data_IF_812497582598
#
_entry.id   IF_812497582598
#
_cell.length_a   1.000
_cell.length_b   1.000
_cell.length_c   1.000
_cell.angle_alpha   90.00
_cell.angle_beta   90.00
_cell.angle_gamma   90.00
#
_symmetry.space_group_name_H-M   'P 1'
#
loop_
_entity.id
_entity.type
_entity.pdbx_description
1 polymer ?
#
# COMPACT_ATOMS: atom_id res chain seq x y z
N UNK A 1 -15.02 -9.79 26.74
CA UNK A 1 -13.88 -10.48 26.68
C UNK A 1 -12.39 -9.87 26.36
N UNK A 2 -12.16 -9.22 27.26
CA UNK A 2 -11.11 -8.24 26.88
C UNK A 2 -9.36 -9.04 26.68
N UNK A 3 -9.17 -8.84 25.50
CA UNK A 3 -8.07 -9.25 25.13
C UNK A 3 -7.07 -8.39 25.30
N UNK A 4 -6.12 -8.61 26.05
CA UNK A 4 -5.20 -7.78 26.54
C UNK A 4 -4.24 -7.50 25.26
N UNK A 5 -5.29 -5.85 24.50
CA UNK A 5 -4.07 -6.06 23.20
C UNK A 5 -2.18 -6.23 23.26
N UNK A 6 -1.96 -7.04 22.62
CA UNK A 6 -0.48 -7.33 22.53
C UNK A 6 0.74 -6.45 22.56
N UNK A 7 1.34 -5.70 23.19
CA UNK A 7 1.92 -4.84 22.92
C UNK A 7 3.02 -5.37 21.66
N UNK A 8 2.77 -6.11 21.28
CA UNK A 8 3.80 -6.52 20.05
C UNK A 8 3.35 -5.65 18.76
N UNK A 9 3.79 -5.19 18.27
CA UNK A 9 4.03 -4.20 17.00
C UNK A 9 4.21 -4.80 15.86
N UNK A 10 4.03 -5.17 14.53
CA UNK A 10 4.36 -5.76 13.59
C UNK A 10 5.15 -4.12 13.01
N UNK A 11 6.69 -4.57 12.44
CA UNK A 11 7.17 -3.37 11.54
C UNK A 11 7.04 -3.42 10.42
N UNK A 12 6.74 -2.85 9.33
CA UNK A 12 6.65 -3.15 7.89
C UNK A 12 7.69 -1.86 7.49
N UNK A 13 8.66 -1.99 7.17
CA UNK A 13 10.01 -1.29 6.35
C UNK A 13 10.18 -1.32 4.80
N UNK A 14 9.64 0.10 4.83
CA UNK A 14 9.31 0.77 3.34
C UNK A 14 7.86 1.02 2.78
N UNK A 15 6.91 1.54 2.73
CA UNK A 15 5.65 2.45 2.38
C UNK A 15 5.28 1.84 0.71
N UNK A 16 6.05 0.93 0.16
CA UNK A 16 5.96 0.97 -0.82
C UNK A 16 4.62 -0.07 -1.58
N UNK A 17 4.37 -0.36 -2.52
CA UNK A 17 2.75 -0.78 -3.29
C UNK A 17 2.63 -1.98 -2.10
N UNK A 18 3.61 -3.01 -1.87
CA UNK A 18 3.67 -4.27 -0.61
C UNK A 18 3.33 -3.84 0.84
N UNK A 19 4.24 -2.70 1.13
CA UNK A 19 4.39 -2.46 2.10
C UNK A 19 3.05 -1.85 2.86
N UNK A 20 2.38 -0.81 2.10
CA UNK A 20 0.90 -0.66 1.96
C UNK A 20 0.14 -1.19 2.14
N UNK A 21 0.46 -2.02 1.34
CA UNK A 21 -0.91 -3.40 1.59
C UNK A 21 -0.78 -4.17 2.85
N UNK A 22 0.48 -4.36 2.59
CA UNK A 22 0.75 -5.52 4.83
C UNK A 22 0.34 -4.81 5.53
N UNK A 23 0.72 -3.25 5.83
CA UNK A 23 0.43 -2.92 6.78
C UNK A 23 -1.34 -2.36 7.04
N UNK A 24 -1.90 -2.22 5.83
CA UNK A 24 -3.56 -2.01 5.83
C UNK A 24 -4.40 -3.33 6.20
N UNK A 25 -3.72 -4.54 5.66
CA UNK A 25 -4.36 -5.99 5.55
C UNK A 25 -4.03 -6.22 7.25
N UNK A 26 -2.67 -5.67 7.62
CA UNK A 26 -2.85 -6.38 9.25
C UNK A 26 -3.47 -5.44 10.13
N UNK A 27 -3.67 -4.34 10.12
CA UNK A 27 -4.34 -2.94 10.63
C UNK A 27 -5.94 -3.23 10.47
N UNK A 28 -6.41 -3.85 9.55
CA UNK A 28 -7.76 -4.15 9.56
C UNK A 28 -8.03 -4.95 10.15
N UNK A 29 -6.97 -6.30 10.71
CA UNK A 29 -7.11 -7.24 11.70
C UNK A 29 -6.51 -7.09 13.32
N UNK A 30 -6.98 -5.48 13.46
CA UNK A 30 -7.01 -5.07 14.60
C UNK A 30 -5.31 -5.25 15.36
N UNK A 31 -4.26 -5.30 14.60
CA UNK A 31 -2.45 -5.92 14.58
C UNK A 31 -2.26 -3.97 14.68
N UNK A 32 -1.38 -3.72 15.66
CA UNK A 32 -0.58 -2.17 15.70
C UNK A 32 0.86 -2.58 14.55
N UNK A 33 0.68 -1.33 13.64
CA UNK A 33 1.50 -1.66 12.24
C UNK A 33 2.63 -0.32 13.19
N UNK A 34 4.00 -0.42 13.10
CA UNK A 34 4.85 0.51 12.44
C UNK A 34 5.29 0.70 11.28
N UNK A 35 4.98 1.59 10.78
CA UNK A 35 5.36 1.25 9.35
C UNK A 35 6.14 2.38 8.79
N UNK A 36 7.30 1.97 8.51
CA UNK A 36 8.74 2.76 8.23
C UNK A 36 8.92 2.92 6.82
N UNK A 37 8.97 4.35 6.56
CA UNK A 37 9.41 5.37 5.31
C UNK A 37 10.57 5.89 5.49
N UNK A 38 11.51 6.08 4.80
CA UNK A 38 12.54 6.94 4.54
C UNK A 38 12.08 8.24 4.08
N UNK A 39 11.81 8.15 2.83
CA UNK A 39 10.84 9.17 1.91
C UNK A 39 10.31 10.45 3.07
N UNK A 40 10.11 11.36 2.99
CA UNK A 40 10.82 12.42 2.13
C UNK A 40 12.14 12.13 2.74
N UNK A 41 13.02 12.21 3.61
CA UNK A 41 13.97 12.10 4.28
C UNK A 41 15.25 11.49 3.43
N UNK A 42 14.83 10.79 2.82
CA UNK A 42 15.91 9.94 2.33
C UNK A 42 15.06 9.34 0.54
N UNK A 43 15.42 10.58 -0.34
CA UNK A 43 14.78 9.64 -1.77
C UNK A 43 15.58 8.93 -2.78
N UNK A 44 14.96 7.90 -3.20
CA UNK A 44 15.43 7.55 -4.21
C UNK A 44 16.02 8.14 -5.72
N UNK A 45 16.46 7.76 -6.76
CA UNK A 45 16.68 7.97 -8.08
C UNK A 45 15.22 7.93 -8.32
N UNK A 46 14.48 6.90 -8.43
CA UNK A 46 12.88 6.83 -8.97
C UNK A 46 12.12 7.51 -8.44
N UNK A 47 11.56 7.94 -7.00
CA UNK A 47 10.63 8.28 -6.37
C UNK A 47 10.75 9.62 -6.84
N UNK A 48 9.85 10.53 -6.84
CA UNK A 48 9.17 12.01 -6.85
C UNK A 48 8.76 12.66 -6.20
N UNK A 49 8.11 11.59 -4.87
CA UNK A 49 7.35 11.85 -3.77
C UNK A 49 7.05 11.32 -2.33
N UNK A 50 6.83 11.83 -1.33
CA UNK A 50 6.76 11.17 0.37
C UNK A 50 5.83 10.33 0.01
N UNK A 51 5.01 10.16 -0.92
CA UNK A 51 3.71 9.24 -0.70
C UNK A 51 3.39 7.76 -0.58
N UNK A 52 2.75 7.30 -0.16
CA UNK A 52 2.19 5.94 0.24
C UNK A 52 2.53 5.38 -1.64
N UNK A 53 2.71 4.09 -1.56
CA UNK A 53 2.89 3.36 -3.21
C UNK A 53 3.02 3.93 -4.04
N UNK A 54 3.75 5.39 -4.26
CA UNK A 54 4.14 6.12 -5.70
C UNK A 54 4.00 4.66 -6.73
N UNK A 55 4.01 5.17 -8.01
CA UNK A 55 4.28 4.58 -8.98
C UNK A 55 5.50 4.85 -9.85
N UNK A 56 6.56 4.54 -9.75
CA UNK A 56 7.85 4.78 -10.34
C UNK A 56 8.11 4.54 -11.89
N UNK A 57 7.12 4.08 -12.44
CA UNK A 57 7.78 2.55 -13.50
C UNK A 57 6.11 3.20 -14.51
N UNK A 58 5.54 2.24 -14.96
CA UNK A 58 4.14 2.21 -15.32
C UNK A 58 2.76 2.71 -14.34
N UNK A 59 1.63 3.05 -15.28
CA UNK A 59 0.72 3.06 -14.31
C UNK A 59 0.11 2.10 -14.49
N UNK A 60 0.23 0.88 -15.13
CA UNK A 60 -0.55 -0.32 -15.53
C UNK A 60 -0.52 -0.94 -14.05
N UNK A 61 -1.87 -1.63 -13.44
CA UNK A 61 -1.81 -3.06 -12.83
C UNK A 61 -1.73 -4.49 -13.82
N UNK A 62 -1.59 -3.88 -14.82
CA UNK A 62 -1.53 -5.39 -16.19
C UNK A 62 -3.52 -5.26 -16.37
N UNK A 63 -3.68 -6.32 -16.93
CA UNK A 63 -5.01 -7.11 -17.55
C UNK A 63 -5.26 -7.51 -16.29
N UNK A 64 -6.74 -7.23 -16.62
CA UNK A 64 -8.00 -7.28 -15.94
C UNK A 64 -9.17 -8.68 -15.76
N UNK A 65 -8.77 -9.40 -17.54
CA UNK A 65 -9.36 -10.41 -17.92
C UNK A 65 -8.84 -11.73 -16.50
N UNK A 66 -9.94 -12.16 -16.63
CA UNK A 66 -10.22 -13.62 -15.55
C UNK A 66 -9.31 -14.29 -15.48
N UNK A 67 -9.21 -14.89 -16.98
CA UNK A 67 -8.16 -15.80 -17.29
C UNK A 67 -6.66 -15.66 -17.43
N UNK A 68 -6.28 -14.07 -17.10
CA UNK A 68 -4.84 -13.59 -16.80
C UNK A 68 -4.30 -13.76 -15.51
N UNK A 69 -3.38 -14.46 -15.69
CA UNK A 69 -2.41 -14.55 -13.84
C UNK A 69 -2.68 -13.03 -13.29
N UNK A 70 -2.81 -12.13 -13.63
CA UNK A 70 -2.91 -10.53 -12.83
C UNK A 70 -4.06 -10.20 -12.58
N UNK A 71 -5.47 -10.78 -13.59
CA UNK A 71 -6.73 -10.50 -12.85
C UNK A 71 -6.93 -11.95 -12.35
N UNK A 72 -6.20 -13.14 -12.30
CA UNK A 72 -6.70 -13.99 -11.23
C UNK A 72 -6.58 -13.66 -9.88
N UNK A 73 -4.80 -13.26 -9.53
CA UNK A 73 -4.97 -12.26 -8.40
C UNK A 73 -5.41 -11.54 -7.90
N UNK A 74 -5.41 -9.99 -9.14
CA UNK A 74 -6.60 -9.48 -8.83
C UNK A 74 -8.00 -9.93 -8.21
N UNK A 75 -8.63 -10.95 -8.78
CA UNK A 75 -9.82 -11.45 -7.69
C UNK A 75 -9.38 -11.67 -6.45
N UNK A 76 -8.34 -12.28 -6.33
CA UNK A 76 -8.15 -13.40 -4.66
C UNK A 76 -7.69 -11.80 -3.86
N UNK A 77 -7.03 -10.78 -4.11
CA UNK A 77 -7.03 -9.43 -3.87
C UNK A 77 -8.31 -9.14 -3.27
N UNK A 78 -9.09 -8.68 -4.51
CA UNK A 78 -10.08 -8.57 -3.63
C UNK A 78 -11.10 -9.11 -2.63
N UNK A 79 -11.12 -9.90 -2.70
CA UNK A 79 -11.72 -11.17 -1.90
C UNK A 79 -10.97 -10.78 -0.35
N UNK A 80 -9.88 -10.44 -0.50
CA UNK A 80 -8.94 -9.90 1.00
C UNK A 80 -8.93 -8.99 1.43
N UNK A 81 -9.85 -8.03 0.52
CA UNK A 81 -10.64 -6.19 0.91
C UNK A 81 -8.95 -5.93 0.60
N UNK A 82 -8.61 -5.77 -0.66
CA UNK A 82 -7.34 -4.60 -0.75
C UNK A 82 -7.49 -3.46 -0.85
N UNK A 83 -6.43 -2.80 -0.28
CA UNK A 83 -6.50 -1.55 -0.54
C UNK A 83 -6.14 -0.92 -1.59
N UNK A 84 -4.77 -1.39 -1.92
CA UNK A 84 -4.00 -0.92 -3.39
C UNK A 84 -5.40 -1.38 -4.86
N UNK A 85 -5.81 -2.26 -4.97
CA UNK A 85 -6.72 -2.40 -5.79
C UNK A 85 -8.30 -1.49 -5.67
N UNK A 86 -8.42 -1.51 -4.57
CA UNK A 86 -9.48 -0.46 -4.43
C UNK A 86 -9.01 1.08 -4.78
N UNK A 87 -7.98 1.59 -4.28
CA UNK A 87 -7.33 2.36 -4.40
C UNK A 87 -6.80 2.99 -5.76
N UNK A 88 -6.57 1.66 -6.67
CA UNK A 88 -6.32 1.55 -8.08
C UNK A 88 -7.63 1.64 -9.10
N UNK A 89 -8.88 1.20 -8.60
CA UNK A 89 -10.04 1.33 -9.47
C UNK A 89 -10.63 2.72 -9.43
N UNK A 90 -10.30 3.70 -7.86
CA UNK A 90 -10.83 4.36 -7.72
C UNK A 90 -9.94 5.52 -8.59
N UNK A 91 -8.77 5.48 -8.60
CA UNK A 91 -7.65 6.09 -9.70
C UNK A 91 -8.37 5.82 -11.06
N UNK A 92 -8.59 4.43 -11.40
CA UNK A 92 -8.86 4.28 -12.83
C UNK A 92 -8.76 5.33 -14.12
N UNK A 93 -7.72 5.20 -15.10
CA UNK A 93 -8.12 6.26 -16.31
C UNK A 93 -7.97 4.93 -17.58
N UNK A 94 -8.26 5.47 -18.79
CA UNK A 94 -8.75 4.71 -20.29
C UNK A 94 -7.29 3.77 -20.65
N UNK A 95 -7.46 2.51 -20.18
CA UNK A 95 -6.17 1.62 -20.40
C UNK A 95 -6.06 0.29 -20.94
N UNK A 96 -7.19 0.55 -21.79
CA UNK A 96 -7.84 -0.91 -22.81
C UNK A 96 -7.95 -2.20 -21.94
N UNK A 97 -7.16 -3.57 -22.01
CA UNK A 97 -7.64 -4.21 -21.23
C UNK A 97 -7.00 -4.21 -20.12
N UNK A 98 -6.27 -3.25 -19.72
CA UNK A 98 -5.11 -3.08 -18.39
C UNK A 98 -6.39 -2.30 -17.29
N UNK A 99 -5.32 -2.41 -16.08
CA UNK A 99 -6.14 -1.56 -14.98
C UNK A 99 -5.04 -0.42 -14.62
N UNK A 100 -5.00 0.33 -16.23
CA UNK A 100 -4.19 1.64 -15.47
C UNK A 100 -5.05 2.63 -14.77
N UNK A 101 -4.28 3.62 -13.93
CA UNK A 101 -4.29 4.39 -13.52
C UNK A 101 -3.91 5.93 -13.52
N UNK A 102 -4.24 6.86 -12.81
CA UNK A 102 -3.76 7.90 -12.43
C UNK A 102 -2.62 8.15 -11.41
N UNK A 103 -1.59 8.17 -11.27
CA UNK A 103 -0.55 7.70 -10.43
C UNK A 103 -0.60 8.59 -9.00
N UNK A 104 -1.03 10.21 -9.75
CA UNK A 104 -0.46 10.61 -8.24
C UNK A 104 -2.10 11.02 -7.24
N UNK A 105 -3.49 9.91 -7.73
CA UNK A 105 -4.44 10.23 -7.60
C UNK A 105 -4.61 8.98 -6.57
N UNK A 106 -4.13 8.03 -7.61
CA UNK A 106 -3.54 6.63 -6.64
C UNK A 106 -3.22 6.26 -5.53
N UNK A 107 -1.78 7.35 -5.50
CA UNK A 107 -0.74 7.11 -4.30
C UNK A 107 -1.21 8.23 -3.55
N UNK A 108 -1.65 9.40 -3.36
CA UNK A 108 -3.22 9.84 -2.49
C UNK A 108 -4.07 9.23 -2.30
N UNK A 109 -4.44 8.73 -2.88
CA UNK A 109 -5.68 7.45 -2.20
C UNK A 109 -4.99 6.57 -1.05
N UNK A 110 -3.86 5.93 -1.61
CA UNK A 110 -3.68 5.06 -0.61
C UNK A 110 -2.78 5.87 0.58
N UNK A 111 -2.32 6.39 0.28
CA UNK A 111 -1.50 7.78 1.83
C UNK A 111 -2.32 8.55 2.67
N UNK A 112 -3.78 8.74 2.39
CA UNK A 112 -4.56 9.29 2.88
C UNK A 112 -5.06 7.99 4.08
N UNK A 113 -5.51 7.05 3.20
CA UNK A 113 -5.99 5.74 4.24
C UNK A 113 -4.70 5.34 5.44
N UNK A 114 -3.48 5.27 4.36
CA UNK A 114 -2.32 5.15 5.71
C UNK A 114 -2.70 5.76 6.96
N UNK A 115 -2.33 7.11 6.39
CA UNK A 115 -2.33 8.08 7.90
C UNK A 115 -3.43 8.08 8.87
N UNK A 116 -4.11 8.07 8.10
CA UNK A 116 -5.80 8.24 9.03
C UNK A 116 -6.51 6.55 9.03
N UNK A 117 -5.65 5.74 9.06
CA UNK A 117 -5.49 4.36 9.93
C UNK A 117 -5.17 4.37 11.61
N UNK A 118 -6.34 3.83 12.31
CA UNK A 118 -5.84 4.15 13.98
C UNK A 118 -5.01 3.17 14.60
N UNK A 119 -4.78 1.79 13.76
CA UNK A 119 -3.99 0.81 14.01
C UNK A 119 -2.61 0.93 13.37
N UNK A 120 -2.45 1.99 12.34
CA UNK A 120 -0.84 2.08 11.38
C UNK A 120 -0.55 3.21 12.52
N UNK A 121 0.84 3.19 12.61
CA UNK A 121 2.28 4.53 12.87
C UNK A 121 2.79 4.65 12.05
N UNK A 122 2.78 5.75 10.99
CA UNK A 122 4.40 5.83 10.54
C UNK A 122 5.23 6.26 11.01
N UNK A 123 6.47 5.52 10.76
CA UNK A 123 7.64 6.19 11.23
C UNK A 123 8.91 6.80 10.73
N UNK A 124 8.96 7.99 10.21
CA UNK A 124 9.89 8.85 9.64
C UNK A 124 11.25 8.08 9.37
N UNK A 125 12.06 8.17 8.39
CA UNK A 125 13.36 7.86 8.50
C UNK A 125 13.95 6.25 8.01
N UNK A 126 14.87 6.30 7.64
CA UNK A 126 15.97 4.68 7.21
C UNK A 126 16.12 3.72 8.37
N UNK A 127 15.14 2.74 7.72
CA UNK A 127 15.80 1.52 8.82
C UNK A 127 16.86 0.79 8.94
N UNK A 128 17.90 1.55 9.41
CA UNK A 128 19.69 0.93 9.45
C UNK A 128 20.12 -0.31 10.57
N UNK A 129 19.33 -0.93 10.94
CA UNK A 129 18.97 -1.71 12.16
C UNK A 129 17.75 -3.10 12.43
N UNK A 130 18.14 -3.89 12.48
CA UNK A 130 17.17 -4.57 13.15
C UNK A 130 16.33 -4.05 14.60
N UNK A 131 15.07 -4.73 14.53
CA UNK A 131 14.24 -4.41 15.70
C UNK A 131 14.29 -5.77 16.84
#
# INVERSE_FOLDING_TARGET
MNLKKSEVKVHVVGSGLAGSEAAYFLAERGIQVLLHEMRPERMTEAHKTDRCAELVCSNSFKSMAADSAPGMLKAEMVEMGSLVLKAAKDAQVPGGQALAVDRDVFAEAVTKVIHTHPNITLVPGEVTAPF
#
